data_IF_167545121856
#
_entry.id   IF_167545121856
#
_cell.length_a   1.000
_cell.length_b   1.000
_cell.length_c   1.000
_cell.angle_alpha   90.00
_cell.angle_beta   90.00
_cell.angle_gamma   90.00
#
_symmetry.space_group_name_H-M   'P 1'
#
loop_
_entity.id
_entity.type
_entity.pdbx_description
1 polymer ?
#
# COMPACT_ATOMS: atom_id res chain seq x y z
N UNK A 1 9.04 -3.35 12.06
CA UNK A 1 8.47 -2.22 12.13
C UNK A 1 7.52 -2.58 13.54
N UNK A 2 7.27 -1.89 14.09
CA UNK A 2 5.66 -1.90 14.60
C UNK A 2 4.86 -0.27 14.54
N UNK A 3 3.45 -0.75 13.94
CA UNK A 3 2.26 0.27 13.59
C UNK A 3 1.42 0.10 14.55
N UNK A 4 0.61 1.18 15.10
CA UNK A 4 -0.67 1.20 15.86
C UNK A 4 -1.89 1.37 14.71
N UNK A 5 -2.87 0.39 14.66
CA UNK A 5 -3.70 0.96 13.93
C UNK A 5 -5.41 0.34 14.56
N UNK A 6 -5.97 1.58 15.30
CA UNK A 6 -6.75 1.82 16.15
C UNK A 6 -6.66 0.97 17.56
N UNK A 7 -4.94 1.58 17.97
CA UNK A 7 -4.74 1.01 19.48
C UNK A 7 -4.42 -0.82 19.51
N UNK A 8 -4.28 -1.58 18.40
CA UNK A 8 -4.21 -2.51 18.00
C UNK A 8 -2.17 -2.53 17.60
N UNK A 9 -1.34 -3.38 18.37
CA UNK A 9 0.16 -3.02 17.65
C UNK A 9 -0.06 -4.15 16.48
N UNK A 10 0.43 -3.75 15.26
CA UNK A 10 0.72 -5.05 14.47
C UNK A 10 2.20 -4.90 14.16
N UNK A 11 2.85 -5.93 14.45
CA UNK A 11 4.34 -6.26 13.98
C UNK A 11 4.05 -6.50 12.01
N UNK A 12 5.28 -6.14 11.79
CA UNK A 12 5.37 -6.06 10.37
C UNK A 12 6.69 -5.97 10.32
N UNK A 13 7.33 -6.94 8.94
CA UNK A 13 8.81 -6.81 8.65
C UNK A 13 9.10 -5.85 7.59
N UNK A 14 10.13 -4.77 7.92
CA UNK A 14 10.36 -3.91 6.88
C UNK A 14 10.57 -4.75 5.31
N UNK A 15 10.87 -5.90 5.47
CA UNK A 15 10.60 -6.68 3.87
C UNK A 15 9.15 -6.55 3.13
N UNK A 16 8.24 -6.56 4.25
CA UNK A 16 7.09 -6.78 4.23
C UNK A 16 6.37 -5.33 3.57
N UNK A 17 7.11 -4.25 4.05
CA UNK A 17 6.31 -2.96 3.70
C UNK A 17 7.65 -2.78 2.52
N UNK A 18 8.89 -3.11 2.00
CA UNK A 18 9.23 -2.47 0.83
C UNK A 18 8.63 -3.46 -0.24
N UNK A 19 8.36 -5.22 0.14
CA UNK A 19 7.73 -5.78 -1.38
C UNK A 19 6.14 -5.27 -1.54
N UNK A 20 5.27 -4.00 -0.55
CA UNK A 20 4.28 -3.68 -0.49
C UNK A 20 4.47 -2.37 -1.54
N UNK A 21 5.90 -1.46 -1.53
CA UNK A 21 5.87 -0.58 -2.38
C UNK A 21 6.11 -0.96 -3.57
N UNK A 22 7.19 -2.05 -4.42
CA UNK A 22 7.40 -2.73 -5.24
C UNK A 22 5.91 -3.27 -5.72
N UNK A 23 5.10 -3.78 -4.89
CA UNK A 23 3.61 -3.88 -5.76
C UNK A 23 2.83 -2.83 -5.80
N UNK A 24 2.85 -1.86 -5.44
CA UNK A 24 2.34 -0.52 -5.33
C UNK A 24 2.98 -0.15 -7.01
N UNK A 25 4.56 0.19 -6.92
CA UNK A 25 4.79 0.92 -8.07
C UNK A 25 4.58 -0.02 -9.33
N UNK A 26 4.44 -1.21 -9.49
CA UNK A 26 3.75 -2.16 -10.53
C UNK A 26 3.18 -2.25 -11.15
N UNK A 27 1.86 -1.52 -10.22
CA UNK A 27 0.97 -1.73 -10.42
C UNK A 27 0.57 -0.32 -11.33
N UNK A 28 1.25 1.28 -10.51
CA UNK A 28 1.03 1.95 -10.95
C UNK A 28 1.63 2.29 -12.32
N UNK A 29 2.58 1.88 -12.99
CA UNK A 29 3.40 1.49 -14.06
C UNK A 29 2.19 1.21 -15.43
N UNK A 30 1.46 0.83 -15.31
CA UNK A 30 0.37 0.20 -16.39
C UNK A 30 -1.20 0.98 -16.01
N UNK A 31 -0.82 2.37 -14.96
CA UNK A 31 -2.32 3.05 -14.50
C UNK A 31 -2.24 4.06 -15.64
N UNK A 32 -3.48 5.16 -15.05
CA UNK A 32 -4.14 6.40 -15.67
C UNK A 32 -2.95 7.07 -14.63
N UNK A 33 -2.74 6.96 -13.76
CA UNK A 33 -2.24 7.93 -12.73
C UNK A 33 -0.49 7.18 -12.47
N UNK A 34 0.71 7.75 -13.21
CA UNK A 34 1.40 7.14 -12.97
C UNK A 34 2.23 7.18 -11.20
N UNK A 35 2.37 6.94 -10.55
CA UNK A 35 2.69 6.55 -9.16
C UNK A 35 4.12 6.05 -9.18
N UNK A 36 5.25 6.83 -9.24
CA UNK A 36 6.24 6.30 -8.69
C UNK A 36 7.00 6.47 -7.93
N UNK A 37 7.89 5.94 -6.84
CA UNK A 37 8.57 5.78 -6.27
C UNK A 37 9.93 5.71 -6.31
N UNK A 38 10.62 6.94 -6.42
CA UNK A 38 12.10 6.88 -6.85
C UNK A 38 13.12 5.99 -6.00
N UNK A 39 12.98 5.50 -5.02
CA UNK A 39 13.99 4.56 -4.14
C UNK A 39 13.70 3.58 -4.57
N UNK A 40 12.66 3.34 -5.84
CA UNK A 40 12.72 1.51 -6.26
C UNK A 40 13.37 1.91 -7.70
N UNK A 41 13.81 2.83 -8.08
CA UNK A 41 14.57 3.13 -9.28
C UNK A 41 15.77 1.52 -9.47
N UNK A 42 16.40 1.06 -8.68
CA UNK A 42 17.47 0.43 -8.51
C UNK A 42 16.78 -1.00 -8.83
N UNK A 43 15.41 -1.29 -8.37
CA UNK A 43 14.75 -2.78 -8.17
C UNK A 43 14.02 -3.45 -9.36
N UNK A 44 14.10 -2.19 -10.61
CA UNK A 44 13.28 -2.84 -11.50
C UNK A 44 13.34 -4.02 -12.48
N UNK A 45 14.18 -4.61 -12.31
CA UNK A 45 14.45 -6.28 -13.02
C UNK A 45 13.83 -7.29 -12.03
N UNK A 46 14.51 -8.59 -12.10
CA UNK A 46 13.93 -9.67 -11.85
C UNK A 46 14.91 -9.67 -10.01
N UNK A 47 13.85 -9.71 -8.85
CA UNK A 47 13.99 -9.22 -7.77
C UNK A 47 15.16 -10.78 -7.30
N UNK A 48 16.09 -10.24 -6.49
CA UNK A 48 16.94 -11.35 -5.67
C UNK A 48 16.16 -11.33 -4.35
N UNK A 49 17.55 -12.23 -3.36
CA UNK A 49 16.84 -12.29 -2.53
C UNK A 49 17.73 -11.17 -1.52
N UNK A 50 18.78 -10.67 -2.37
CA UNK A 50 19.90 -10.06 -1.66
C UNK A 50 18.78 -8.45 -1.77
N UNK A 51 18.53 -8.15 -3.05
CA UNK A 51 17.14 -6.86 -3.30
C UNK A 51 16.82 -6.71 -2.92
N UNK A 52 16.02 -8.19 -1.77
CA UNK A 52 15.05 -8.07 -0.48
C UNK A 52 15.86 -7.38 0.56
N UNK A 53 16.35 -7.60 0.99
CA UNK A 53 17.54 -7.59 2.11
C UNK A 53 17.80 -6.20 2.26
N UNK A 54 18.41 -5.51 1.29
CA UNK A 54 18.61 -4.16 1.05
C UNK A 54 17.56 -3.66 0.85
N UNK A 55 16.59 -3.63 0.42
CA UNK A 55 15.14 -3.30 0.42
C UNK A 55 14.25 -3.25 1.86
N UNK A 56 15.02 -4.09 2.75
CA UNK A 56 14.34 -4.00 4.14
C UNK A 56 15.15 -3.16 4.76
N UNK A 57 16.57 -3.00 4.82
CA UNK A 57 17.44 -2.08 5.23
C UNK A 57 17.10 -1.14 5.21
N UNK A 58 16.67 -0.17 3.89
CA UNK A 58 16.25 0.97 3.31
C UNK A 58 15.21 1.23 3.70
N UNK A 59 13.99 0.65 3.84
CA UNK A 59 12.93 0.98 4.37
C UNK A 59 13.39 1.26 6.02
N UNK A 60 14.13 0.32 6.64
CA UNK A 60 14.36 1.23 8.19
C UNK A 60 14.67 2.35 8.42
N UNK A 61 15.47 2.69 7.49
CA UNK A 61 16.31 4.00 7.58
C UNK A 61 15.84 5.29 7.11
N UNK A 62 14.91 4.87 6.21
CA UNK A 62 13.73 5.54 5.30
C UNK A 62 12.65 6.45 6.73
N UNK A 63 12.25 5.28 7.32
CA UNK A 63 10.89 4.92 8.35
C UNK A 63 10.01 5.80 7.82
N UNK A 64 9.12 5.29 6.50
CA UNK A 64 8.52 5.83 5.48
C UNK A 64 6.64 6.19 6.30
N UNK A 65 6.27 7.59 6.50
CA UNK A 65 5.20 7.56 6.72
C UNK A 65 4.08 7.16 5.82
N UNK A 66 3.50 6.07 5.60
CA UNK A 66 2.65 5.26 4.51
C UNK A 66 1.08 5.11 5.20
N UNK A 67 1.24 5.83 6.57
CA UNK A 67 0.12 6.30 7.62
C UNK A 67 -0.55 7.54 7.63
N UNK A 68 -0.95 8.13 6.45
CA UNK A 68 -1.81 9.15 6.68
C UNK A 68 -2.42 9.44 7.91
N UNK A 69 -2.18 10.27 8.53
CA UNK A 69 -3.15 10.91 9.72
C UNK A 69 -4.73 11.25 9.89
N UNK A 70 -4.70 11.43 8.47
CA UNK A 70 -6.29 11.40 8.11
C UNK A 70 -7.06 10.01 8.17
N UNK A 71 -6.13 9.26 7.99
CA UNK A 71 -6.66 7.60 7.59
C UNK A 71 -7.56 7.05 8.61
N UNK A 72 -8.77 7.15 8.64
CA UNK A 72 -9.64 5.81 9.50
C UNK A 72 -9.43 4.37 8.84
N UNK A 73 -9.10 4.04 10.15
CA UNK A 73 -8.70 2.05 9.78
C UNK A 73 -9.19 1.25 11.00
N UNK A 74 -10.86 0.71 10.36
CA UNK A 74 -11.85 -0.03 11.43
C UNK A 74 -11.15 -1.88 11.12
N UNK A 75 -11.24 -2.41 12.56
CA UNK A 75 -11.21 -3.55 12.49
C UNK A 75 -13.26 -4.09 12.41
N UNK A 76 -13.16 -4.68 11.21
CA UNK A 76 -14.37 -5.59 11.30
C UNK A 76 -14.19 -6.81 11.72
N UNK A 77 -15.65 -7.68 12.53
CA UNK A 77 -15.68 -8.53 13.03
C UNK A 77 -15.18 -10.03 12.80
N UNK A 78 -14.72 -10.22 11.14
CA UNK A 78 -14.42 -10.87 10.63
C UNK A 78 -12.84 -11.09 10.19
N UNK A 79 -12.17 -10.16 11.43
CA UNK A 79 -10.67 -9.96 11.07
C UNK A 79 -9.96 -9.17 10.25
N UNK A 80 -10.98 -8.10 9.40
CA UNK A 80 -10.63 -7.99 8.31
C UNK A 80 -10.86 -6.61 8.31
N UNK A 81 -10.18 -5.12 7.47
CA UNK A 81 -10.42 -3.75 8.08
C UNK A 81 -11.13 -3.48 7.03
N UNK A 82 -11.38 -2.08 7.06
CA UNK A 82 -12.11 -0.87 6.31
C UNK A 82 -11.39 0.12 6.92
N UNK A 83 -10.94 0.78 5.61
CA UNK A 83 -9.96 1.74 5.39
C UNK A 83 -10.56 2.95 4.85
N UNK A 84 -10.55 4.45 5.68
CA UNK A 84 -11.36 5.46 5.40
C UNK A 84 -10.96 6.24 4.81
N UNK A 85 -10.83 7.48 4.32
CA UNK A 85 -10.34 8.75 3.91
C UNK A 85 -11.25 9.51 3.67
N UNK A 86 -11.71 10.58 4.20
CA UNK A 86 -12.96 11.58 3.93
C UNK A 86 -14.20 11.18 3.89
N UNK A 87 -15.00 10.84 2.28
CA UNK A 87 -15.79 10.73 1.37
C UNK A 87 -16.18 8.83 1.43
N UNK A 88 -14.68 8.79 1.37
CA UNK A 88 -14.45 6.76 0.74
C UNK A 88 -14.17 6.22 1.68
N UNK A 89 -14.02 4.73 1.41
CA UNK A 89 -13.86 3.52 2.66
C UNK A 89 -13.52 2.29 1.02
N UNK A 90 -12.67 1.75 1.80
CA UNK A 90 -12.57 0.36 1.11
C UNK A 90 -12.77 -0.62 2.47
N UNK A 91 -13.64 -1.77 2.11
CA UNK A 91 -13.52 -2.69 3.27
C UNK A 91 -13.73 -4.11 2.90
N UNK A 92 -13.71 -4.77 3.62
CA UNK A 92 -12.77 -6.41 3.50
C UNK A 92 -11.48 -6.64 3.26
N UNK A 93 -10.89 -5.38 3.80
CA UNK A 93 -9.45 -5.13 3.33
C UNK A 93 -8.23 -6.59 4.05
N UNK A 94 -7.62 -7.72 3.65
CA UNK A 94 -7.10 -8.45 4.34
C UNK A 94 -6.21 -7.63 5.13
N UNK A 95 -5.46 -8.60 6.07
CA UNK A 95 -3.98 -7.77 6.79
C UNK A 95 -3.03 -7.57 5.68
N UNK A 96 -2.79 -8.79 4.92
CA UNK A 96 -1.85 -8.83 3.90
C UNK A 96 -2.40 -8.14 3.02
N UNK A 97 -2.94 -7.09 2.50
CA UNK A 97 -3.65 -6.04 1.65
C UNK A 97 -3.20 -5.03 2.40
N UNK A 98 -3.67 -4.50 3.69
CA UNK A 98 -3.85 -3.42 4.10
C UNK A 98 -3.16 -2.44 3.83
N UNK A 99 -1.13 -2.78 3.61
CA UNK A 99 -0.38 -2.03 3.39
C UNK A 99 -0.33 -1.48 1.85
N UNK A 100 -0.53 -2.21 1.40
CA UNK A 100 -0.39 -1.75 -0.46
C UNK A 100 -1.41 -1.02 -0.16
N UNK A 101 -2.72 -1.39 0.45
CA UNK A 101 -3.73 -0.14 -0.13
C UNK A 101 -3.50 1.00 0.97
N UNK A 102 -2.57 1.06 1.73
CA UNK A 102 -2.70 2.72 2.44
C UNK A 102 -1.58 2.84 1.44
N UNK A 103 -0.14 2.45 0.92
CA UNK A 103 0.44 2.91 0.20
C UNK A 103 -0.11 3.51 -1.12
N UNK A 104 -0.67 2.99 -1.79
CA UNK A 104 -1.29 3.57 -2.77
C UNK A 104 -2.39 4.31 -2.36
N UNK A 105 -3.28 4.16 -1.37
CA UNK A 105 -4.29 5.54 -0.93
C UNK A 105 -3.46 6.83 -0.88
N UNK A 106 -2.47 6.64 -0.07
CA UNK A 106 -1.27 8.21 0.34
C UNK A 106 -1.13 8.28 -0.64
N UNK A 107 -0.19 7.77 -1.96
CA UNK A 107 0.34 7.92 -3.11
C UNK A 107 -0.40 8.81 -3.96
N UNK A 108 -1.92 8.45 -4.19
CA UNK A 108 -3.13 8.73 -4.59
C UNK A 108 -3.28 10.35 -4.29
N UNK A 109 -3.27 10.39 -3.26
CA UNK A 109 -3.77 12.02 -2.23
C UNK A 109 -2.64 12.48 -2.43
N UNK A 110 -1.03 11.99 -2.45
CA UNK A 110 -0.41 12.99 -2.43
C UNK A 110 -0.07 13.71 -4.09
N UNK A 111 -0.98 13.17 -4.66
CA UNK A 111 -1.03 14.11 -6.03
C UNK A 111 -1.71 14.98 -6.61
N UNK A 112 -2.39 15.69 -5.18
CA UNK A 112 -3.33 16.89 -4.98
C UNK A 112 -2.73 17.80 -5.65
N UNK A 113 -3.41 18.78 -6.86
CA UNK A 113 -5.21 18.97 -7.16
C UNK A 113 -5.43 18.29 -8.58
N UNK A 114 -4.93 17.00 -8.99
CA UNK A 114 -5.22 16.56 -10.46
C UNK A 114 -6.16 15.54 -10.17
N UNK A 115 -6.40 14.76 -9.34
CA UNK A 115 -7.44 13.42 -8.98
C UNK A 115 -8.52 13.67 -7.96
N UNK A 116 -9.45 13.35 -8.36
CA UNK A 116 -10.85 13.42 -7.54
C UNK A 116 -11.19 12.53 -6.07
N UNK A 117 -11.53 12.12 -5.50
CA UNK A 117 -11.85 11.36 -4.81
C UNK A 117 -12.50 10.35 -5.13
N UNK A 118 -13.47 10.78 -6.04
CA UNK A 118 -14.24 9.11 -6.82
C UNK A 118 -12.97 8.26 -7.81
N UNK A 119 -12.08 9.16 -8.24
CA UNK A 119 -11.23 8.82 -9.02
C UNK A 119 -10.16 8.04 -8.30
N UNK A 120 -9.87 8.49 -6.83
CA UNK A 120 -8.77 7.62 -6.06
C UNK A 120 -9.84 6.34 -5.87
N UNK A 121 -10.82 6.29 -5.47
CA UNK A 121 -11.37 5.43 -4.80
C UNK A 121 -11.73 3.96 -6.14
N UNK A 122 -12.26 4.92 -7.10
CA UNK A 122 -11.61 3.93 -7.97
C UNK A 122 -10.93 3.37 -8.73
N UNK A 123 -9.21 3.61 -8.73
CA UNK A 123 -7.81 3.20 -8.95
C UNK A 123 -7.78 2.51 -7.39
N UNK A 124 -7.78 2.72 -6.11
CA UNK A 124 -7.50 1.86 -5.08
C UNK A 124 -8.46 0.78 -5.12
N UNK A 125 -9.84 0.60 -5.35
CA UNK A 125 -10.05 -0.64 -6.08
C UNK A 125 -9.82 -1.49 -6.79
N UNK A 126 -9.64 -0.93 -8.02
CA UNK A 126 -9.13 -1.63 -9.13
C UNK A 126 -7.51 -2.26 -8.63
N UNK A 127 -6.89 -1.44 -7.84
CA UNK A 127 -5.57 -2.37 -7.46
C UNK A 127 -5.89 -3.18 -6.43
N UNK A 128 -7.00 -2.96 -5.67
CA UNK A 128 -7.60 -4.16 -4.27
C UNK A 128 -7.60 -5.69 -5.46
N UNK A 129 -8.65 -5.42 -6.54
CA UNK A 129 -9.48 -6.21 -7.08
C UNK A 129 -8.22 -7.04 -7.99
N UNK A 130 -7.21 -6.54 -8.47
CA UNK A 130 -5.90 -6.74 -9.42
C UNK A 130 -5.13 -7.62 -7.97
N UNK A 131 -4.74 -7.30 -7.55
CA UNK A 131 -4.01 -7.79 -6.14
C UNK A 131 -5.06 -9.45 -5.92
N UNK A 132 -6.71 -9.49 -5.37
CA UNK A 132 -6.69 -10.71 -5.66
C UNK A 132 -6.82 -11.19 -6.73
N UNK A 133 -7.29 -10.96 -7.61
CA UNK A 133 -6.81 -12.00 -8.78
C UNK A 133 -5.58 -12.47 -8.89
N UNK A 134 -4.53 -12.11 -8.86
CA UNK A 134 -3.81 -12.64 -8.45
C UNK A 134 -3.19 -14.09 -7.79
N UNK A 135 -3.52 -13.10 -6.69
CA UNK A 135 -3.43 -14.92 -5.22
C UNK A 135 -4.73 -16.19 -5.52
N UNK A 136 -6.15 -15.84 -6.38
CA UNK A 136 -6.68 -16.20 -6.70
C UNK A 136 -6.23 -17.49 -7.81
N UNK A 137 -5.70 -17.11 -8.54
CA UNK A 137 -4.73 -18.03 -9.83
C UNK A 137 -3.85 -18.48 -9.76
N UNK A 138 -3.53 -18.57 -8.64
CA UNK A 138 -2.45 -19.76 -8.25
C UNK A 138 -2.93 -21.05 -7.13
#
# INVERSE_FOLDING_TARGET
>A
MEFVLNSIKYQISDMEVFVAYLLVDKYFEDSRYPVHFDFLDKYKKELTFEDLNEGAELISDMNPSFINPNFKIEQHLNGNFKISYHTISFKNIFMAEAIGVLIALNAMIELKPAVSLDDIKLEVDNFIETQRKKFISQ
#
